data_IF_781203420360
#
_entry.id   IF_781203420360
#
_cell.length_a   1.000
_cell.length_b   1.000
_cell.length_c   1.000
_cell.angle_alpha   90.00
_cell.angle_beta   90.00
_cell.angle_gamma   90.00
#
_symmetry.space_group_name_H-M   'P 1'
#
loop_
_entity.id
_entity.type
_entity.pdbx_description
1 polymer ?
#
# COMPACT_ATOMS: atom_id res chain seq x y z
N UNK A 1 -41.47 15.36 -29.91
CA UNK A 1 -40.70 16.34 -28.83
C UNK A 1 -39.49 15.26 -27.97
N UNK A 2 -40.11 14.69 -27.39
CA UNK A 2 -39.84 13.44 -26.19
C UNK A 2 -38.65 12.56 -27.16
N UNK A 3 -38.93 12.05 -28.08
CA UNK A 3 -38.02 11.38 -29.00
C UNK A 3 -36.80 11.56 -29.41
N UNK A 4 -36.67 13.12 -29.54
CA UNK A 4 -35.53 13.45 -30.07
C UNK A 4 -35.00 14.06 -28.26
N UNK A 5 -35.42 13.80 -26.91
CA UNK A 5 -34.74 14.75 -25.82
C UNK A 5 -34.00 12.97 -25.87
N UNK A 6 -34.96 11.67 -25.83
CA UNK A 6 -34.20 10.33 -25.56
C UNK A 6 -33.54 10.50 -26.26
N UNK A 7 -33.37 10.48 -27.60
CA UNK A 7 -32.06 10.15 -28.34
C UNK A 7 -30.80 11.11 -28.50
N UNK A 8 -30.79 12.28 -27.96
CA UNK A 8 -30.04 12.94 -27.15
C UNK A 8 -29.43 12.57 -25.94
N UNK A 9 -30.34 12.46 -24.58
CA UNK A 9 -29.82 11.76 -23.64
C UNK A 9 -29.08 10.42 -23.99
N UNK A 10 -29.41 9.51 -24.65
CA UNK A 10 -28.61 8.32 -25.44
C UNK A 10 -27.32 8.40 -25.79
N UNK A 11 -27.46 9.74 -26.96
CA UNK A 11 -26.06 10.10 -27.43
C UNK A 11 -24.74 10.74 -26.31
N UNK A 12 -25.37 11.33 -25.11
CA UNK A 12 -24.88 11.56 -24.47
C UNK A 12 -24.00 10.91 -23.29
N UNK A 13 -24.92 9.78 -23.36
CA UNK A 13 -24.47 8.48 -22.26
C UNK A 13 -23.53 7.81 -23.12
N UNK A 14 -23.59 7.56 -24.32
CA UNK A 14 -22.42 6.98 -25.64
C UNK A 14 -20.91 7.65 -25.51
N UNK A 15 -21.28 8.77 -25.06
CA UNK A 15 -20.04 9.81 -25.10
C UNK A 15 -19.22 9.66 -23.94
N UNK A 16 -19.77 10.05 -22.94
CA UNK A 16 -19.26 9.46 -21.64
C UNK A 16 -19.08 8.36 -21.50
N UNK A 17 -19.48 6.98 -21.88
CA UNK A 17 -19.08 5.87 -22.04
C UNK A 17 -17.87 5.81 -22.87
N UNK A 18 -17.44 6.60 -24.02
CA UNK A 18 -16.27 6.59 -24.88
C UNK A 18 -14.65 7.37 -24.07
N UNK A 19 -15.32 8.19 -23.61
CA UNK A 19 -14.13 9.21 -22.87
C UNK A 19 -13.58 8.17 -21.81
N UNK A 20 -14.67 7.21 -20.76
CA UNK A 20 -14.21 6.29 -19.68
C UNK A 20 -13.03 5.05 -19.96
N UNK A 21 -13.82 4.45 -21.56
CA UNK A 21 -13.13 3.23 -22.29
C UNK A 21 -11.77 3.85 -22.53
N UNK A 22 -11.87 5.41 -23.02
CA UNK A 22 -10.46 5.60 -23.92
C UNK A 22 -9.46 6.07 -22.36
N UNK A 23 -9.59 5.91 -21.29
CA UNK A 23 -9.17 6.65 -20.20
C UNK A 23 -8.52 5.29 -19.85
N UNK A 24 -9.59 4.14 -19.52
CA UNK A 24 -8.96 2.43 -19.26
C UNK A 24 -7.97 2.18 -20.12
N UNK A 25 -8.32 2.48 -21.68
CA UNK A 25 -7.60 1.47 -22.58
C UNK A 25 -6.12 2.44 -22.14
N UNK A 26 -5.90 3.70 -22.00
CA UNK A 26 -4.66 4.06 -21.64
C UNK A 26 -3.87 3.33 -20.22
N UNK A 27 -4.61 3.15 -19.10
CA UNK A 27 -4.41 2.72 -17.58
C UNK A 27 -4.01 0.89 -18.19
N UNK A 28 -4.80 0.65 -18.68
CA UNK A 28 -4.58 -1.22 -19.52
C UNK A 28 -3.21 -1.18 -20.14
N UNK A 29 -3.04 -0.23 -20.94
CA UNK A 29 -1.63 -0.51 -22.11
C UNK A 29 -0.90 0.23 -21.43
N UNK A 30 -0.57 0.83 -20.19
CA UNK A 30 0.13 1.52 -19.07
C UNK A 30 0.84 0.21 -17.90
N UNK A 31 0.06 -0.45 -17.69
CA UNK A 31 -0.14 -1.53 -16.82
C UNK A 31 1.11 -2.45 -17.16
N UNK A 32 1.58 -3.39 -18.14
CA UNK A 32 2.20 -4.33 -18.42
C UNK A 32 3.71 -3.72 -18.40
N UNK A 33 3.60 -2.67 -18.30
CA UNK A 33 5.09 -1.83 -18.14
C UNK A 33 5.62 -1.74 -16.75
N UNK A 34 4.66 -1.40 -15.87
CA UNK A 34 4.73 -1.03 -14.40
C UNK A 34 4.57 -2.49 -14.11
N UNK A 35 4.04 -3.25 -14.27
CA UNK A 35 3.67 -4.82 -13.65
C UNK A 35 5.11 -5.92 -13.46
N UNK A 36 6.19 -5.61 -14.22
CA UNK A 36 7.22 -5.79 -13.44
C UNK A 36 7.71 -5.71 -12.17
N UNK A 37 7.70 -4.38 -11.33
CA UNK A 37 7.80 -3.64 -10.82
C UNK A 37 6.68 -3.75 -9.86
N UNK A 38 5.31 -3.68 -10.13
CA UNK A 38 4.28 -4.20 -9.50
C UNK A 38 4.44 -5.78 -8.77
N UNK A 39 5.08 -6.48 -9.43
CA UNK A 39 4.97 -7.85 -8.77
C UNK A 39 5.75 -7.93 -7.95
N UNK A 40 7.79 -7.03 -8.35
CA UNK A 40 8.10 -6.74 -6.90
C UNK A 40 7.41 -6.56 -5.85
N UNK A 41 6.66 -5.23 -5.92
CA UNK A 41 6.26 -4.86 -5.30
C UNK A 41 5.29 -5.91 -3.96
N UNK A 42 4.35 -6.44 -4.73
CA UNK A 42 3.60 -7.85 -4.52
C UNK A 42 4.21 -8.80 -3.40
N UNK A 43 5.29 -9.04 -3.97
CA UNK A 43 6.04 -10.27 -3.58
C UNK A 43 6.90 -9.70 -2.08
N UNK A 44 7.14 -8.17 -2.27
CA UNK A 44 7.84 -7.69 -0.92
C UNK A 44 6.91 -7.21 -0.08
N UNK A 45 5.62 -7.25 0.09
CA UNK A 45 4.18 -7.09 0.64
C UNK A 45 4.09 -8.39 0.95
N UNK A 46 3.86 -9.30 0.42
CA UNK A 46 3.83 -10.79 0.67
C UNK A 46 4.81 -11.10 2.30
N UNK A 47 6.26 -10.74 1.81
CA UNK A 47 7.13 -11.26 2.54
C UNK A 47 7.25 -10.67 3.73
N UNK A 48 7.25 -9.16 3.53
CA UNK A 48 6.88 -8.53 4.98
C UNK A 48 5.42 -8.78 5.90
N UNK A 49 4.78 -9.25 5.15
CA UNK A 49 3.02 -9.41 5.79
C UNK A 49 3.43 -10.99 6.55
N UNK A 50 3.99 -11.62 5.98
CA UNK A 50 4.17 -13.12 6.83
C UNK A 50 5.29 -12.83 7.74
N UNK A 51 6.47 -12.26 7.66
CA UNK A 51 7.65 -11.61 9.00
C UNK A 51 6.59 -10.89 9.87
N UNK A 52 5.40 -9.84 9.92
CA UNK A 52 4.36 -9.23 10.66
C UNK A 52 3.66 -9.97 11.63
N UNK A 53 3.54 -10.98 10.64
CA UNK A 53 2.24 -12.09 11.64
C UNK A 53 3.18 -12.87 12.86
N UNK A 54 4.80 -12.68 12.40
CA UNK A 54 5.43 -13.71 12.99
C UNK A 54 5.80 -13.09 14.41
N UNK A 55 6.26 -11.43 14.05
CA UNK A 55 7.15 -10.30 14.75
C UNK A 55 5.90 -9.95 15.68
N UNK A 56 4.68 -10.09 14.98
CA UNK A 56 3.98 -9.06 15.57
C UNK A 56 2.08 -9.46 16.24
N UNK A 57 2.02 -10.70 15.21
CA UNK A 57 0.97 -11.11 15.65
C UNK A 57 0.25 -11.48 17.36
N UNK A 58 1.19 -11.22 18.22
CA UNK A 58 0.42 -11.72 18.98
C UNK A 58 0.79 -10.61 20.36
N UNK A 59 1.01 -9.20 19.73
CA UNK A 59 0.04 -7.69 20.27
C UNK A 59 -1.01 -7.79 20.38
N UNK A 60 -1.54 -7.05 21.57
CA UNK A 60 -2.66 -7.19 22.23
C UNK A 60 -2.77 -5.43 22.84
N UNK A 61 -3.67 -4.85 22.47
CA UNK A 61 -4.55 -3.56 22.64
C UNK A 61 -5.49 -3.92 23.40
N UNK A 62 -5.37 -2.92 24.87
CA UNK A 62 -6.22 -3.45 25.63
C UNK A 62 -6.36 -2.16 26.30
N UNK A 63 -7.58 -2.11 27.18
CA UNK A 63 -7.73 -0.80 28.26
C UNK A 63 -6.31 -0.43 29.05
N UNK A 64 -5.86 -1.04 29.25
CA UNK A 64 -4.88 -1.41 30.45
C UNK A 64 -4.06 -0.94 29.18
N UNK A 65 -3.57 -1.38 27.94
CA UNK A 65 -2.12 -1.24 27.21
C UNK A 65 -3.00 -0.58 25.85
N UNK A 66 -3.41 0.93 26.08
CA UNK A 66 -4.00 1.79 25.05
C UNK A 66 -2.77 1.85 23.85
N UNK A 67 -3.64 0.94 22.90
CA UNK A 67 -2.99 1.60 21.52
C UNK A 67 -3.10 2.81 20.70
N UNK A 68 -2.20 3.49 19.56
CA UNK A 68 -2.37 4.43 19.15
C UNK A 68 -2.06 4.62 17.85
N UNK A 69 -1.62 3.58 16.78
CA UNK A 69 -1.65 2.66 15.94
C UNK A 69 -2.12 1.71 15.54
N UNK A 70 -2.40 0.84 16.39
CA UNK A 70 -2.87 -0.60 15.97
C UNK A 70 -4.75 -0.20 16.64
N UNK A 71 -5.38 -1.26 15.30
CA UNK A 71 -6.41 -1.19 15.84
C UNK A 71 -7.60 -2.31 15.30
N UNK A 72 -8.56 -2.64 15.29
CA UNK A 72 -9.45 -3.48 14.50
C UNK A 72 -9.19 -3.49 13.50
N UNK A 73 -8.52 -2.42 12.73
CA UNK A 73 -8.81 -2.55 10.77
C UNK A 73 -6.57 -2.11 10.57
N UNK A 74 -6.02 -2.41 11.63
CA UNK A 74 -4.66 -2.44 11.79
C UNK A 74 -3.86 -3.15 12.44
N UNK A 75 -3.67 -4.22 11.97
CA UNK A 75 -3.15 -5.18 12.88
C UNK A 75 -2.48 -6.64 12.37
N UNK A 76 -1.93 -7.56 13.12
CA UNK A 76 -1.03 -8.73 12.10
C UNK A 76 -1.09 -9.88 13.12
N UNK A 77 -2.60 -10.03 13.45
CA UNK A 77 -3.25 -11.35 13.70
C UNK A 77 -3.75 -11.96 12.69
N UNK A 78 -4.98 -11.60 11.94
CA UNK A 78 -5.67 -12.49 11.05
C UNK A 78 -5.10 -12.21 9.35
N UNK A 79 -5.49 -13.39 8.67
CA UNK A 79 -5.29 -13.57 7.25
C UNK A 79 -5.54 -12.02 6.19
N UNK A 80 -4.87 -11.45 5.72
CA UNK A 80 -5.00 -10.23 5.23
C UNK A 80 -4.78 -8.82 5.62
N UNK A 81 -5.71 -8.92 6.85
CA UNK A 81 -5.01 -8.00 7.84
C UNK A 81 -3.56 -7.11 7.97
N UNK A 82 -2.12 -7.81 7.69
CA UNK A 82 -0.72 -7.39 8.16
C UNK A 82 -0.69 -6.82 6.15
N UNK A 83 -1.77 -6.95 5.04
CA UNK A 83 -1.51 -6.88 3.89
C UNK A 83 -2.23 -5.29 3.96
N UNK A 84 -3.28 -4.89 4.75
CA UNK A 84 -4.04 -3.68 5.04
C UNK A 84 -3.68 -2.66 6.00
N UNK A 85 -2.84 -3.41 6.61
CA UNK A 85 -1.63 -2.83 7.90
C UNK A 85 -0.65 -2.26 7.11
N UNK A 86 0.25 -3.10 6.01
CA UNK A 86 1.64 -3.13 5.39
C UNK A 86 1.23 -1.80 4.12
N UNK A 87 -0.02 -1.62 3.60
CA UNK A 87 -0.68 -0.74 2.64
C UNK A 87 -0.55 0.88 2.98
N UNK A 88 -1.14 0.52 4.52
CA UNK A 88 -1.99 2.04 5.21
C UNK A 88 -0.08 2.78 5.57
N UNK A 89 1.08 1.69 5.66
CA UNK A 89 2.16 2.34 6.30
C UNK A 89 3.33 2.65 5.07
N UNK A 90 2.81 1.93 4.02
CA UNK A 90 3.37 2.24 2.40
C UNK A 90 2.85 3.80 2.23
N UNK A 91 1.44 3.97 2.45
CA UNK A 91 0.77 5.43 2.24
C UNK A 91 1.96 6.59 2.95
N UNK A 92 1.97 6.05 4.51
CA UNK A 92 2.78 6.67 5.03
C UNK A 92 1.64 7.61 6.13
N UNK A 93 0.46 6.77 5.92
CA UNK A 93 -0.15 7.58 7.28
C UNK A 93 0.32 6.12 8.59
N UNK A 94 -0.58 7.38 9.44
CA UNK A 94 0.30 6.76 10.83
C UNK A 94 1.39 5.63 11.16
N UNK A 95 2.21 5.71 10.47
CA UNK A 95 3.36 4.58 10.80
C UNK A 95 4.34 4.40 11.77
N UNK A 96 4.18 5.67 12.07
CA UNK A 96 4.81 6.17 13.26
C UNK A 96 4.10 5.43 14.65
N UNK A 97 2.78 5.32 14.82
CA UNK A 97 1.82 5.36 15.63
C UNK A 97 2.29 3.83 15.70
N UNK A 98 1.97 3.21 14.97
CA UNK A 98 1.86 1.78 14.47
C UNK A 98 3.41 1.02 14.88
N UNK A 99 4.44 1.62 14.09
CA UNK A 99 5.91 1.47 15.03
C UNK A 99 6.08 1.62 16.48
N UNK A 100 5.66 2.21 17.35
CA UNK A 100 5.21 2.91 18.88
C UNK A 100 4.82 1.57 19.25
N UNK A 101 3.29 1.31 19.13
CA UNK A 101 2.54 0.49 19.64
C UNK A 101 3.88 -1.12 19.43
N UNK A 102 4.01 -1.28 18.07
CA UNK A 102 4.65 -2.07 18.38
C UNK A 102 6.11 -2.70 18.62
N UNK A 103 6.75 -1.33 19.10
CA UNK A 103 7.94 -1.30 20.35
C UNK A 103 7.57 -1.34 21.68
N UNK A 104 6.44 -1.28 22.26
CA UNK A 104 5.77 -1.87 23.41
C UNK A 104 6.33 -3.12 23.97
N UNK A 105 7.16 -3.10 24.84
CA UNK A 105 7.13 -4.60 25.32
C UNK A 105 6.70 -5.42 26.43
N UNK A 106 5.55 -6.12 26.32
CA UNK A 106 4.94 -7.10 27.70
C UNK A 106 5.73 -7.20 28.57
N UNK A 107 5.37 -6.73 29.37
CA UNK A 107 5.93 -6.67 31.08
C UNK A 107 6.45 -8.64 31.12
N UNK A 108 6.40 -8.86 30.05
CA UNK A 108 6.98 -10.78 30.90
C UNK A 108 8.10 -10.74 30.93
N UNK A 109 7.78 -10.79 32.38
CA UNK A 109 9.28 -11.08 33.48
C UNK A 109 10.38 -12.10 32.73
N UNK A 110 10.50 -12.77 31.76
CA UNK A 110 11.60 -13.77 31.79
C UNK A 110 12.11 -13.71 30.12
N UNK A 111 11.79 -13.03 29.32
CA UNK A 111 12.56 -12.57 27.96
C UNK A 111 13.71 -11.30 27.82
N UNK A 112 15.09 -12.63 27.88
CA UNK A 112 16.24 -11.94 28.07
C UNK A 112 16.81 -11.11 25.99
N UNK A 113 15.87 -11.46 25.51
CA UNK A 113 15.21 -11.07 24.12
C UNK A 113 14.82 -9.34 24.18
N UNK A 114 15.05 -8.59 25.10
CA UNK A 114 14.20 -7.31 25.40
C UNK A 114 14.99 -6.25 24.32
N UNK A 115 16.07 -6.49 24.79
CA UNK A 115 17.71 -5.49 23.72
C UNK A 115 17.07 -5.79 22.57
N UNK A 116 16.88 -7.29 21.90
CA UNK A 116 16.72 -7.59 20.34
C UNK A 116 15.85 -7.25 19.69
N UNK A 117 14.23 -7.37 20.51
CA UNK A 117 12.86 -6.65 19.75
C UNK A 117 13.36 -5.07 20.36
N UNK A 118 13.40 -4.35 20.25
CA UNK A 118 13.90 -3.05 20.58
C UNK A 118 14.30 -2.42 19.78
N UNK A 119 15.64 -3.11 18.70
CA UNK A 119 16.30 -2.79 17.53
C UNK A 119 15.61 -3.04 16.39
N UNK A 120 14.72 -4.49 16.67
CA UNK A 120 14.35 -5.43 15.30
C UNK A 120 12.90 -4.36 14.68
N UNK A 121 12.20 -3.96 15.94
CA UNK A 121 10.96 -3.38 15.48
C UNK A 121 10.84 -2.37 15.05
N UNK A 122 11.93 -1.30 15.43
CA UNK A 122 11.75 -0.25 14.11
C UNK A 122 12.49 -0.03 13.12
N UNK A 123 13.51 -1.23 12.90
CA UNK A 123 14.43 -1.83 11.50
C UNK A 123 13.08 -2.22 10.72
N UNK A 124 12.58 -3.11 11.30
CA UNK A 124 11.47 -3.66 10.29
C UNK A 124 11.26 -2.96 9.60
N UNK A 125 10.36 -2.13 10.55
CA UNK A 125 9.55 -1.05 9.92
C UNK A 125 10.02 0.41 8.57
N UNK A 126 11.14 0.85 9.13
CA UNK A 126 12.07 1.65 8.77
C UNK A 126 12.58 0.82 7.34
N UNK A 127 12.99 -0.20 7.56
CA UNK A 127 13.45 -1.20 6.30
C UNK A 127 12.30 -1.00 4.89
N UNK A 128 11.10 -1.47 5.55
CA UNK A 128 9.81 -1.62 4.74
C UNK A 128 9.23 -0.32 4.13
N UNK A 129 9.12 1.16 5.20
CA UNK A 129 8.79 2.18 4.20
C UNK A 129 9.93 2.38 3.93
N UNK A 130 11.21 2.47 3.72
CA UNK A 130 12.08 3.41 2.47
C UNK A 130 12.14 1.87 1.20
N UNK A 131 11.44 1.19 1.58
CA UNK A 131 12.24 -0.16 0.31
C UNK A 131 10.68 0.10 -0.44
N UNK A 132 9.04 0.67 0.60
CA UNK A 132 7.98 1.07 -0.66
C UNK A 132 8.19 1.94 -0.99
N UNK A 133 8.39 3.18 -0.80
CA UNK A 133 8.76 4.27 -1.22
C UNK A 133 9.62 4.81 -2.50
N UNK A 134 11.00 3.55 -2.39
CA UNK A 134 11.38 3.29 -3.48
C UNK A 134 11.36 3.45 -4.53
N UNK A 135 10.06 1.59 -4.68
CA UNK A 135 9.85 1.36 -5.40
C UNK A 135 8.65 2.36 -5.73
N UNK A 136 8.02 2.84 -5.46
CA UNK A 136 6.58 4.00 -5.58
C UNK A 136 7.47 4.89 -6.55
N UNK A 137 8.27 5.50 -6.05
CA UNK A 137 9.07 6.60 -6.92
C UNK A 137 9.85 6.01 -8.14
N UNK A 138 10.60 4.28 -8.13
CA UNK A 138 10.77 3.68 -9.63
C UNK A 138 9.82 3.79 -10.45
N UNK A 139 8.10 3.46 -9.96
CA UNK A 139 6.99 3.37 -10.84
C UNK A 139 6.86 4.78 -11.32
N UNK A 140 6.79 6.09 -10.25
CA UNK A 140 6.78 7.12 -10.94
C UNK A 140 7.95 7.61 -12.38
N UNK A 141 9.14 7.53 -11.60
CA UNK A 141 9.96 7.61 -13.03
C UNK A 141 10.08 6.93 -14.43
N UNK A 142 9.10 5.67 -14.14
CA UNK A 142 9.28 4.78 -15.09
C UNK A 142 7.87 5.17 -16.01
N UNK A 143 7.10 5.91 -15.42
CA UNK A 143 5.65 6.30 -15.95
C UNK A 143 5.84 7.82 -16.49
N UNK A 144 7.13 7.95 -16.10
CA UNK A 144 7.31 9.83 -16.57
C UNK A 144 8.60 9.58 -17.89
N UNK A 145 9.33 8.49 -17.84
CA UNK A 145 9.84 8.40 -18.81
C UNK A 145 9.22 7.82 -19.96
N UNK A 146 8.55 6.73 -19.65
CA UNK A 146 7.43 6.80 -21.03
C UNK A 146 7.14 7.69 -21.57
N UNK A 147 6.11 8.79 -21.11
CA UNK A 147 5.70 9.79 -21.75
C UNK A 147 7.00 11.12 -22.31
N UNK A 148 8.35 10.27 -21.58
CA UNK A 148 9.24 11.75 -22.45
C UNK A 148 9.36 11.47 -23.44
N UNK A 149 9.75 9.89 -23.94
CA UNK A 149 10.04 9.06 -24.97
C UNK A 149 9.26 9.51 -26.02
N UNK A 150 7.89 9.36 -26.05
CA UNK A 150 6.69 9.72 -27.01
C UNK A 150 6.40 11.36 -27.53
N UNK A 151 7.03 11.89 -26.25
CA UNK A 151 7.31 13.25 -27.09
C UNK A 151 8.53 13.73 -27.64
N UNK A 152 9.84 13.22 -27.60
CA UNK A 152 10.96 12.83 -28.26
C UNK A 152 10.61 12.21 -29.64
N UNK A 153 9.91 11.44 -29.64
CA UNK A 153 9.30 10.40 -31.07
C UNK A 153 8.50 11.85 -32.15
N UNK A 154 7.94 12.23 -31.48
CA UNK A 154 6.54 13.22 -32.04
C UNK A 154 7.38 14.80 -32.55
N UNK A 155 8.21 14.91 -32.03
CA UNK A 155 8.85 16.08 -32.87
C UNK A 155 9.99 15.95 -33.30
#
# INVERSE_FOLDING_TARGET
MLFAISDVAIGDRNEQAKGIRALLDTVIQALPQVGNLGLLFFLLFFIFAALGVDLFGKLECSEKHPCTGFDKHAHFKDFGMPFLTLFRIATGDNWNGIMKDALRQDDSPHDGKKHLMTALAPTYFVIFVLMAQFVLVNVVVAVLMKKLDVHIERG
#
